data_IF_562050712158
#
_entry.id   IF_562050712158
#
_cell.length_a   1.000
_cell.length_b   1.000
_cell.length_c   1.000
_cell.angle_alpha   90.00
_cell.angle_beta   90.00
_cell.angle_gamma   90.00
#
_symmetry.space_group_name_H-M   'P 1'
#
loop_
_entity.id
_entity.type
_entity.pdbx_description
1 polymer ?
#
# COMPACT_ATOMS: atom_id res chain seq x y z
N UNK A 1 -15.31 -5.65 7.09
CA UNK A 1 -13.96 -6.82 6.48
C UNK A 1 -14.74 -8.68 7.00
N UNK A 2 -15.08 -8.33 8.13
CA UNK A 2 -16.05 -9.64 8.33
C UNK A 2 -16.67 -10.51 7.24
N UNK A 3 -17.66 -9.27 6.82
CA UNK A 3 -18.39 -10.00 5.69
C UNK A 3 -17.68 -10.05 4.29
N UNK A 4 -16.49 -9.45 4.25
CA UNK A 4 -15.84 -9.75 2.94
C UNK A 4 -14.46 -11.09 3.26
N UNK A 5 -14.80 -11.54 4.34
CA UNK A 5 -13.93 -12.96 4.72
C UNK A 5 -12.51 -12.60 5.33
N UNK A 6 -12.80 -11.34 5.54
CA UNK A 6 -11.08 -11.23 5.92
C UNK A 6 -11.03 -10.91 7.41
N UNK A 7 -10.12 -11.86 8.03
CA UNK A 7 -9.69 -11.94 9.51
C UNK A 7 -8.92 -10.55 10.22
N UNK A 8 -10.27 -10.04 11.12
CA UNK A 8 -9.10 -8.85 10.91
C UNK A 8 -7.47 -8.25 12.17
N UNK A 9 -8.11 -9.84 12.30
CA UNK A 9 -6.80 -10.53 13.63
C UNK A 9 -5.27 -10.01 12.45
N UNK A 10 -5.40 -10.18 11.18
CA UNK A 10 -4.30 -10.14 10.27
C UNK A 10 -3.32 -9.39 10.07
N UNK A 11 -4.77 -7.60 10.18
CA UNK A 11 -4.50 -6.26 10.42
C UNK A 11 -2.94 -5.88 10.85
N UNK A 12 -1.85 -5.88 10.31
CA UNK A 12 -0.37 -5.42 11.09
C UNK A 12 -0.37 -3.83 10.71
N UNK A 13 -0.63 -3.48 9.79
CA UNK A 13 -0.98 -1.56 9.66
C UNK A 13 -2.01 -1.49 9.24
N UNK A 14 -2.32 0.13 9.42
CA UNK A 14 -3.29 0.98 8.86
C UNK A 14 -2.62 1.99 8.57
N UNK A 15 -3.03 2.83 7.63
CA UNK A 15 -3.04 3.79 7.21
C UNK A 15 -4.07 4.82 7.00
N UNK A 16 -4.23 6.12 7.11
CA UNK A 16 -4.78 7.14 7.51
C UNK A 16 -4.44 8.22 6.53
N UNK A 17 -4.77 8.81 5.45
CA UNK A 17 -4.83 9.85 4.75
C UNK A 17 -4.34 11.18 5.48
N UNK A 18 -5.59 11.14 6.08
CA UNK A 18 -5.75 12.98 6.65
C UNK A 18 -6.60 13.02 8.23
N UNK A 19 -7.18 13.94 8.30
CA UNK A 19 -7.75 13.99 9.72
C UNK A 19 -8.92 14.18 10.03
N UNK A 20 -10.24 14.10 8.51
CA UNK A 20 -11.43 14.41 8.91
C UNK A 20 -11.96 13.17 9.38
N UNK A 21 -13.22 13.29 9.73
CA UNK A 21 -13.80 12.34 10.76
C UNK A 21 -14.16 10.85 10.07
N UNK A 22 -14.68 11.42 8.91
CA UNK A 22 -15.17 10.20 8.19
C UNK A 22 -13.68 9.10 7.47
N UNK A 23 -12.75 9.74 7.73
CA UNK A 23 -11.64 8.67 7.40
C UNK A 23 -10.98 8.54 9.26
N UNK A 24 -11.29 8.36 9.91
CA UNK A 24 -10.97 8.60 11.30
C UNK A 24 -11.96 7.75 12.00
N UNK A 25 -12.47 8.11 12.36
CA UNK A 25 -13.75 7.29 13.30
C UNK A 25 -13.78 6.03 13.33
N UNK A 26 -13.59 5.29 12.67
CA UNK A 26 -13.97 3.59 12.18
C UNK A 26 -13.10 3.17 12.60
N UNK A 27 -11.60 3.57 12.81
CA UNK A 27 -10.27 3.29 13.61
C UNK A 27 -10.59 2.96 14.69
N UNK A 28 -11.17 3.89 15.36
CA UNK A 28 -11.39 4.09 17.20
C UNK A 28 -12.38 2.61 17.65
N UNK A 29 -13.42 2.29 16.60
CA UNK A 29 -14.19 1.05 16.89
C UNK A 29 -13.00 -0.49 16.44
N UNK A 30 -12.65 -0.02 15.04
CA UNK A 30 -11.66 -1.60 14.79
C UNK A 30 -10.87 -1.55 15.68
N UNK A 31 -10.16 -0.54 16.65
CA UNK A 31 -9.18 -0.74 17.88
C UNK A 31 -9.38 -1.92 19.03
N UNK A 32 -10.50 -1.32 19.13
CA UNK A 32 -11.61 -1.73 20.39
C UNK A 32 -11.93 -3.37 19.84
N UNK A 33 -12.21 -3.12 19.00
CA UNK A 33 -12.92 -4.45 18.41
C UNK A 33 -11.77 -5.79 18.14
N UNK A 34 -10.45 -5.28 18.04
CA UNK A 34 -8.86 -6.11 17.74
C UNK A 34 -8.64 -6.39 18.97
N UNK A 35 -8.93 -5.66 20.15
CA UNK A 35 -8.87 -5.85 21.44
C UNK A 35 -10.08 -7.58 22.30
N UNK A 36 -11.06 -6.95 21.92
CA UNK A 36 -12.22 -7.48 22.61
C UNK A 36 -12.01 -9.33 21.83
N UNK A 37 -11.47 -9.20 20.41
CA UNK A 37 -11.49 -10.57 19.34
C UNK A 37 -10.10 -11.28 20.04
N UNK A 38 -9.01 -10.62 20.71
CA UNK A 38 -7.86 -11.31 21.32
C UNK A 38 -6.68 -11.17 20.90
N UNK A 39 -6.44 -9.80 20.07
CA UNK A 39 -5.33 -9.29 19.75
C UNK A 39 -4.14 -9.09 20.70
N UNK A 40 -2.96 -9.57 20.18
CA UNK A 40 -1.72 -9.55 21.33
C UNK A 40 -0.48 -9.20 20.55
N UNK A 41 -0.42 -9.13 19.11
CA UNK A 41 0.79 -8.26 18.28
C UNK A 41 0.24 -6.79 18.44
N UNK A 42 1.51 -6.06 17.90
CA UNK A 42 1.32 -4.68 17.87
C UNK A 42 0.89 -4.28 16.82
N UNK A 43 -0.32 -3.51 16.62
CA UNK A 43 -0.47 -2.27 15.33
C UNK A 43 -0.25 -1.10 15.27
N UNK A 44 0.84 -1.18 13.87
CA UNK A 44 1.31 -0.24 13.42
C UNK A 44 -0.15 0.52 12.93
N UNK A 45 -0.11 2.09 13.27
CA UNK A 45 -0.87 3.48 12.38
C UNK A 45 -0.06 4.11 12.20
N UNK A 46 -0.23 4.39 10.64
CA UNK A 46 0.69 5.61 9.83
C UNK A 46 -0.45 6.52 9.75
N UNK A 47 0.11 8.28 9.91
CA UNK A 47 -1.24 9.25 10.41
C UNK A 47 -0.32 10.40 10.53
N UNK A 48 -0.88 11.41 9.72
CA UNK A 48 -0.39 12.88 10.16
C UNK A 48 -0.69 12.95 11.57
N UNK A 49 0.18 14.04 11.74
CA UNK A 49 -0.07 15.06 12.60
C UNK A 49 -1.58 15.98 12.60
N UNK A 50 -1.89 15.87 14.17
CA UNK A 50 -1.96 15.89 14.85
C UNK A 50 -2.34 14.34 15.61
N UNK A 51 -2.54 13.11 14.78
CA UNK A 51 -2.77 11.71 15.35
C UNK A 51 -2.20 11.58 16.96
N UNK A 52 -1.43 11.85 16.87
CA UNK A 52 -0.87 11.55 18.63
C UNK A 52 -1.74 11.80 19.33
N UNK A 53 -2.17 12.75 19.30
CA UNK A 53 -3.12 13.48 20.54
C UNK A 53 -4.70 13.26 20.61
N UNK A 54 -4.91 13.46 19.19
CA UNK A 54 -6.29 12.21 19.45
C UNK A 54 -6.11 11.13 20.05
N UNK A 55 -5.19 9.91 19.50
CA UNK A 55 -5.19 8.73 19.99
C UNK A 55 -5.02 9.05 21.63
N UNK A 56 -3.88 9.73 22.25
CA UNK A 56 -3.91 9.63 23.43
C UNK A 56 -5.07 10.56 24.23
N UNK A 57 -5.69 11.42 23.43
CA UNK A 57 -7.08 11.26 24.06
C UNK A 57 -8.22 10.45 24.01
N UNK A 58 -8.16 9.53 23.27
CA UNK A 58 -8.75 8.34 22.85
C UNK A 58 -9.00 7.65 23.97
N UNK A 59 -7.52 6.98 24.02
CA UNK A 59 -7.03 6.36 25.02
C UNK A 59 -7.23 6.70 26.43
N UNK A 60 -7.14 7.93 26.65
CA UNK A 60 -7.39 8.47 28.22
C UNK A 60 -8.95 7.93 28.34
N UNK A 61 -9.65 8.60 27.60
CA UNK A 61 -11.55 8.45 28.02
C UNK A 61 -11.97 7.27 27.51
N UNK A 62 -11.22 6.68 26.62
CA UNK A 62 -12.30 5.26 26.39
C UNK A 62 -11.73 4.25 26.57
N UNK A 63 -10.51 4.08 26.03
CA UNK A 63 -9.39 2.83 26.12
C UNK A 63 -8.34 2.74 27.47
N UNK A 64 -8.54 2.32 28.67
CA UNK A 64 -7.17 1.78 30.04
C UNK A 64 -6.57 0.91 29.48
N UNK A 65 -7.26 -0.36 28.90
CA UNK A 65 -6.39 -1.13 28.98
C UNK A 65 -6.58 -2.30 27.54
N UNK A 66 -5.66 -1.79 26.57
CA UNK A 66 -5.98 -2.62 25.39
C UNK A 66 -4.70 -3.45 25.25
N UNK A 67 -4.88 -4.95 25.27
CA UNK A 67 -4.18 -6.46 25.49
C UNK A 67 -3.32 -6.36 24.48
N UNK A 68 -2.81 -5.04 23.76
CA UNK A 68 -2.01 -5.54 22.53
C UNK A 68 -1.42 -3.22 22.54
N UNK A 69 -0.41 -3.70 21.60
CA UNK A 69 0.28 -2.26 21.81
C UNK A 69 -0.08 -1.34 20.37
N UNK A 70 -0.21 -0.06 20.47
CA UNK A 70 -0.14 0.62 19.70
C UNK A 70 0.67 2.13 18.95
N UNK A 71 1.37 1.34 17.65
CA UNK A 71 2.35 2.09 17.42
C UNK A 71 2.38 2.90 15.90
N UNK A 72 2.44 4.51 16.60
CA UNK A 72 1.78 5.25 15.80
C UNK A 72 3.40 5.81 15.16
N UNK A 73 3.30 5.68 13.38
CA UNK A 73 4.07 6.36 12.84
C UNK A 73 3.62 7.61 12.27
N UNK A 74 4.17 8.96 12.28
CA UNK A 74 4.02 10.11 11.88
C UNK A 74 4.64 9.92 10.37
N UNK A 75 3.63 10.59 9.55
CA UNK A 75 3.29 10.64 8.05
C UNK A 75 3.50 11.79 7.21
N UNK A 76 4.41 12.08 6.64
CA UNK A 76 4.73 13.86 6.25
C UNK A 76 3.98 13.71 4.97
N UNK A 77 3.43 14.77 5.13
CA UNK A 77 2.57 14.91 4.27
C UNK A 77 3.02 15.74 2.78
N UNK A 78 4.21 16.47 3.09
CA UNK A 78 4.62 16.82 2.04
C UNK A 78 5.94 16.60 0.93
N UNK A 79 6.28 15.76 1.21
CA UNK A 79 7.21 14.62 0.64
C UNK A 79 6.69 13.47 0.54
N UNK A 80 7.49 12.54 -0.38
CA UNK A 80 7.43 11.08 -0.34
C UNK A 80 8.58 10.52 0.24
N UNK A 81 7.68 9.55 0.95
CA UNK A 81 8.95 8.65 1.66
C UNK A 81 8.18 7.44 1.68
N UNK A 82 9.34 6.63 2.10
CA UNK A 82 9.25 4.95 2.35
C UNK A 82 8.98 5.12 3.99
N UNK A 83 7.92 4.54 4.17
CA UNK A 83 7.02 4.94 5.68
C UNK A 83 6.89 3.65 6.45
N UNK A 84 6.88 2.06 5.31
CA UNK A 84 7.01 1.20 6.14
C UNK A 84 7.52 0.34 4.97
N UNK A 85 8.60 -0.98 5.37
CA UNK A 85 8.57 -1.82 4.22
C UNK A 85 9.07 -2.93 5.37
N UNK A 86 8.68 -4.14 4.86
CA UNK A 86 8.69 -6.08 5.45
C UNK A 86 9.49 -6.53 4.34
N UNK A 87 9.73 -8.37 4.58
CA UNK A 87 10.17 -8.70 3.47
C UNK A 87 9.49 -8.75 2.14
N UNK A 88 8.39 -8.61 1.71
CA UNK A 88 7.55 -8.57 0.38
C UNK A 88 6.51 -7.65 0.21
N UNK A 89 6.71 -6.38 1.23
CA UNK A 89 5.96 -5.20 0.86
C UNK A 89 6.46 -4.01 0.74
N UNK A 90 6.79 -2.26 0.07
CA UNK A 90 6.92 -1.82 0.75
C UNK A 90 5.92 -0.66 0.61
N UNK A 91 5.86 0.42 1.26
CA UNK A 91 5.19 1.55 0.94
C UNK A 91 5.60 2.45 1.72
N UNK A 92 5.13 3.90 0.36
CA UNK A 92 5.39 4.61 0.13
C UNK A 92 3.87 6.22 0.46
N UNK A 93 4.44 7.28 1.16
CA UNK A 93 3.98 7.99 1.17
C UNK A 93 3.40 9.46 -0.04
N UNK A 94 2.59 10.06 -0.20
CA UNK A 94 2.26 10.33 -1.37
C UNK A 94 1.85 11.51 -1.56
N UNK A 95 2.35 12.53 -1.56
CA UNK A 95 1.96 14.56 -1.07
C UNK A 95 0.67 14.58 -1.91
N UNK A 96 -0.17 14.71 -0.81
CA UNK A 96 -1.84 15.17 -1.75
C UNK A 96 -2.33 16.76 -0.94
N UNK A 97 -2.84 17.61 -1.95
CA UNK A 97 -3.68 18.65 -1.71
C UNK A 97 -4.79 18.49 -1.15
N UNK A 98 -5.43 18.76 0.35
CA UNK A 98 -6.63 18.93 1.11
C UNK A 98 -6.54 20.09 2.20
N UNK A 99 -7.79 20.47 2.36
CA UNK A 99 -8.29 21.52 3.60
C UNK A 99 -6.93 21.31 4.77
N UNK A 100 -6.78 19.98 5.14
CA UNK A 100 -6.05 19.56 6.09
C UNK A 100 -4.83 19.20 5.49
N UNK A 101 -3.40 18.84 5.92
CA UNK A 101 -2.54 18.02 6.00
C UNK A 101 -2.86 16.52 5.37
N UNK A 102 -2.39 16.30 4.15
CA UNK A 102 -2.94 15.40 3.74
C UNK A 102 -2.28 14.06 2.80
N UNK A 103 -2.27 12.61 2.85
CA UNK A 103 -1.50 11.81 1.89
C UNK A 103 -2.35 10.66 1.05
N UNK A 104 -1.44 10.50 -0.07
CA UNK A 104 -2.18 9.32 -0.38
C UNK A 104 -0.45 8.06 0.10
N UNK A 105 -0.73 6.98 -0.64
CA UNK A 105 0.22 5.86 -0.21
C UNK A 105 -0.14 4.79 -1.44
N UNK A 106 1.56 4.76 -1.93
CA UNK A 106 1.63 3.57 -2.60
C UNK A 106 2.37 2.17 -2.70
N UNK A 107 1.63 1.23 -2.10
CA UNK A 107 1.49 -0.29 -2.28
C UNK A 107 2.76 -0.91 -3.38
N UNK A 108 4.02 -1.37 -3.13
CA UNK A 108 4.55 -2.20 -3.79
C UNK A 108 4.89 -3.47 -3.29
N UNK A 109 4.60 -4.64 -3.65
CA UNK A 109 4.80 -6.03 -3.83
C UNK A 109 6.97 -6.36 -4.26
N UNK A 110 7.33 -6.73 -3.14
CA UNK A 110 8.68 -6.83 -3.91
C UNK A 110 9.43 -7.62 -4.93
N UNK A 111 10.48 -7.54 -5.57
CA UNK A 111 10.24 -8.52 -6.68
C UNK A 111 10.74 -9.68 -5.69
N UNK A 112 9.93 -11.22 -6.07
CA UNK A 112 10.35 -12.40 -5.41
C UNK A 112 11.56 -13.31 -5.65
N UNK A 113 12.08 -13.83 -5.13
CA UNK A 113 13.76 -14.30 -5.52
C UNK A 113 12.99 -15.67 -6.76
N UNK A 114 13.72 -15.99 -7.09
CA UNK A 114 13.58 -16.94 -8.20
C UNK A 114 13.67 -18.04 -7.54
N UNK A 115 12.86 -18.75 -8.21
CA UNK A 115 12.39 -20.35 -8.25
C UNK A 115 13.18 -21.01 -9.53
N UNK A 116 14.16 -22.18 -8.51
CA UNK A 116 14.39 -23.19 -9.69
C UNK A 116 13.77 -23.61 -10.38
N UNK A 117 13.91 -24.66 -11.45
CA UNK A 117 12.96 -25.08 -11.99
C UNK A 117 13.44 -27.00 -11.47
N UNK A 118 12.47 -27.23 -11.47
CA UNK A 118 12.85 -28.79 -10.97
C UNK A 118 13.13 -29.87 -12.29
N UNK A 119 12.67 -29.57 -13.38
CA UNK A 119 13.00 -29.90 -15.02
C UNK A 119 14.40 -29.77 -14.43
N UNK A 120 14.86 -28.04 -14.64
CA UNK A 120 16.60 -28.24 -14.80
C UNK A 120 17.35 -28.92 -13.73
N UNK A 121 16.90 -29.06 -11.97
CA UNK A 121 17.57 -29.58 -11.37
C UNK A 121 17.74 -31.77 -11.56
N UNK A 122 16.82 -31.49 -12.48
CA UNK A 122 16.81 -33.20 -12.67
C UNK A 122 17.62 -33.76 -13.95
N UNK A 123 17.52 -32.41 -14.97
CA UNK A 123 18.46 -32.54 -16.43
C UNK A 123 20.20 -32.32 -15.71
N UNK A 124 20.09 -31.36 -15.56
CA UNK A 124 22.03 -30.69 -14.86
C UNK A 124 22.65 -31.35 -13.65
N UNK A 125 21.29 -32.45 -12.76
CA UNK A 125 21.97 -32.69 -11.58
C UNK A 125 22.54 -31.78 -10.41
N UNK A 126 21.46 -30.49 -10.10
CA UNK A 126 22.09 -29.45 -9.81
C UNK A 126 22.34 -29.66 -8.29
N UNK A 127 23.29 -29.56 -7.70
CA UNK A 127 23.35 -29.78 -6.30
C UNK A 127 22.91 -28.41 -5.63
N UNK A 128 23.25 -28.10 -4.32
CA UNK A 128 22.20 -27.10 -3.42
C UNK A 128 22.78 -25.79 -3.57
N UNK A 129 23.97 -25.92 -3.59
CA UNK A 129 24.72 -24.70 -3.84
C UNK A 129 25.15 -24.37 -4.98
N UNK A 130 24.29 -24.94 -6.03
CA UNK A 130 24.08 -24.64 -7.63
C UNK A 130 22.86 -24.20 -7.61
N UNK A 131 22.07 -24.45 -6.88
CA UNK A 131 20.41 -24.23 -6.80
C UNK A 131 20.31 -22.65 -6.33
N UNK A 132 21.90 -22.53 -5.25
CA UNK A 132 21.97 -21.14 -4.41
C UNK A 132 22.16 -20.13 -5.19
N UNK A 133 23.12 -20.53 -5.75
CA UNK A 133 23.67 -19.66 -7.04
C UNK A 133 22.71 -19.03 -8.19
N UNK A 134 22.00 -19.91 -8.47
CA UNK A 134 20.79 -19.81 -9.98
C UNK A 134 19.88 -19.07 -9.14
N UNK A 135 19.08 -19.04 -7.75
CA UNK A 135 18.22 -18.17 -6.91
C UNK A 135 18.85 -16.63 -6.55
N UNK A 136 19.91 -16.43 -6.98
CA UNK A 136 20.70 -14.89 -6.95
C UNK A 136 20.75 -14.72 -8.21
N UNK A 137 20.08 -15.46 -9.34
CA UNK A 137 20.38 -15.29 -10.43
C UNK A 137 22.05 -15.51 -11.65
N UNK A 138 22.33 -15.98 -10.87
CA UNK A 138 23.50 -16.42 -11.08
C UNK A 138 23.79 -17.41 -12.27
N UNK A 139 24.19 -17.18 -13.44
CA UNK A 139 25.11 -18.74 -14.29
C UNK A 139 25.60 -19.92 -13.54
N UNK A 140 25.50 -21.01 -13.71
CA UNK A 140 25.34 -22.40 -13.15
C UNK A 140 26.50 -23.49 -13.77
N UNK A 141 28.16 -22.96 -13.41
CA UNK A 141 29.14 -24.48 -13.95
C UNK A 141 28.69 -25.13 -13.27
N UNK A 142 28.80 -26.52 -14.48
CA UNK A 142 28.83 -27.88 -13.95
C UNK A 142 29.91 -28.40 -13.93
N UNK A 143 30.27 -29.27 -13.73
CA UNK A 143 31.22 -30.34 -13.38
C UNK A 143 32.38 -30.88 -14.48
N UNK A 144 30.90 -30.68 -15.53
CA UNK A 144 31.68 -30.72 -16.92
C UNK A 144 32.55 -29.97 -17.45
N UNK A 145 32.20 -28.65 -16.46
CA UNK A 145 33.10 -27.42 -17.41
C UNK A 145 31.82 -26.71 -18.22
N UNK A 146 30.64 -26.78 -18.46
CA UNK A 146 29.64 -26.78 -19.10
C UNK A 146 28.79 -25.17 -18.28
N UNK A 147 28.59 -24.25 -18.84
CA UNK A 147 27.76 -22.95 -17.96
C UNK A 147 26.65 -23.03 -18.56
N UNK A 148 25.44 -23.37 -17.74
CA UNK A 148 24.19 -23.16 -17.79
C UNK A 148 23.47 -21.96 -17.71
N UNK A 149 23.05 -20.77 -18.85
CA UNK A 149 22.44 -19.26 -18.59
C UNK A 149 20.99 -19.32 -16.89
N UNK A 150 21.15 -18.91 -16.54
CA UNK A 150 20.30 -18.97 -15.33
C UNK A 150 18.84 -18.62 -15.85
N UNK A 151 18.24 -18.31 -16.69
CA UNK A 151 17.31 -18.20 -17.63
C UNK A 151 16.29 -19.46 -17.92
N UNK A 152 17.72 -20.72 -18.71
CA UNK A 152 17.10 -22.00 -18.44
C UNK A 152 16.93 -22.80 -16.85
N UNK A 153 17.94 -22.37 -16.05
CA UNK A 153 17.44 -22.58 -14.18
C UNK A 153 16.47 -22.04 -13.52
N UNK A 154 15.90 -20.95 -13.70
CA UNK A 154 15.16 -20.43 -13.35
C UNK A 154 13.74 -19.76 -13.78
N UNK A 155 12.66 -19.33 -12.47
CA UNK A 155 11.73 -18.50 -13.24
C UNK A 155 11.45 -17.47 -12.25
N UNK A 156 10.25 -16.54 -12.27
CA UNK A 156 10.24 -15.80 -11.63
C UNK A 156 8.71 -15.96 -11.16
N UNK A 157 8.34 -16.60 -9.71
CA UNK A 157 7.17 -17.09 -9.71
C UNK A 157 6.08 -16.74 -9.82
N UNK A 158 6.06 -15.07 -9.82
CA UNK A 158 5.29 -13.97 -10.16
C UNK A 158 5.78 -12.59 -10.07
N UNK A 159 4.35 -11.74 -10.74
CA UNK A 159 5.46 -10.19 -10.45
C UNK A 159 4.60 -9.47 -9.90
N UNK A 160 5.62 -9.02 -8.79
CA UNK A 160 5.15 -8.06 -8.07
C UNK A 160 4.24 -6.94 -8.56
N UNK A 161 2.96 -6.98 -7.43
CA UNK A 161 2.22 -6.41 -8.00
C UNK A 161 1.90 -4.45 -7.13
N UNK A 162 1.11 -3.87 -7.58
CA UNK A 162 1.02 -2.06 -7.37
C UNK A 162 -0.33 -1.63 -7.14
N UNK A 163 -0.36 -1.12 -5.79
CA UNK A 163 -1.94 -0.71 -5.39
C UNK A 163 -1.25 1.25 -4.95
N UNK A 164 -2.25 1.88 -5.68
CA UNK A 164 -2.09 3.88 -5.42
C UNK A 164 -3.53 3.93 -4.31
N UNK A 165 -3.18 4.51 -3.61
CA UNK A 165 -4.49 4.67 -2.82
C UNK A 165 -4.26 6.62 -2.78
N UNK A 166 -5.32 7.28 -3.76
CA UNK A 166 -5.36 8.96 -3.63
C UNK A 166 -6.67 9.23 -3.01
N UNK A 167 -6.64 9.80 -1.70
CA UNK A 167 -7.73 10.28 -1.50
C UNK A 167 -7.64 11.40 -1.68
N UNK A 168 -8.44 12.37 -1.13
CA UNK A 168 -9.23 13.56 -1.32
C UNK A 168 -7.99 14.63 -1.80
N UNK A 169 -8.11 15.05 -3.14
CA UNK A 169 -7.61 15.90 -3.80
C UNK A 169 -8.23 16.25 -4.39
N UNK A 170 -7.85 17.35 -5.06
CA UNK A 170 -7.77 17.91 -6.46
C UNK A 170 -6.28 17.17 -7.58
N UNK A 171 -7.07 16.93 -8.84
CA UNK A 171 -6.35 16.57 -10.00
C UNK A 171 -4.48 16.94 -9.43
N UNK A 172 -3.34 16.11 -9.41
CA UNK A 172 -2.50 16.02 -9.04
C UNK A 172 -1.21 15.41 -10.44
N UNK A 173 -0.25 16.49 -10.98
CA UNK A 173 0.35 15.66 -11.93
C UNK A 173 1.68 15.38 -10.81
N UNK A 174 1.95 16.45 -9.92
CA UNK A 174 3.00 15.56 -8.88
C UNK A 174 2.26 14.14 -8.55
N UNK A 175 1.45 13.89 -8.01
CA UNK A 175 0.86 12.47 -7.88
C UNK A 175 0.88 11.38 -8.29
N UNK A 176 0.58 11.64 -9.65
CA UNK A 176 0.46 11.19 -10.72
C UNK A 176 1.93 10.13 -11.61
N UNK A 177 2.76 11.26 -11.53
CA UNK A 177 3.99 10.53 -11.04
C UNK A 177 4.95 9.69 -10.29
N UNK A 178 4.44 10.11 -9.35
CA UNK A 178 4.79 9.46 -7.68
C UNK A 178 4.36 7.74 -7.83
N UNK A 179 2.67 7.75 -8.38
CA UNK A 179 2.29 6.23 -8.68
C UNK A 179 2.39 6.35 -10.49
N UNK A 180 3.42 6.61 -11.13
CA UNK A 180 3.99 6.30 -12.14
C UNK A 180 3.75 4.63 -12.01
N UNK A 181 3.00 3.84 -13.95
CA UNK A 181 2.57 2.57 -13.90
C UNK A 181 2.46 1.64 -12.97
N UNK A 182 1.25 1.95 -11.91
CA UNK A 182 1.08 1.44 -10.95
C UNK A 182 -0.33 0.34 -11.41
N UNK A 183 -0.48 -0.85 -11.05
CA UNK A 183 -1.39 -2.12 -11.76
C UNK A 183 -2.73 -1.35 -11.06
N UNK A 184 -3.35 -0.93 -10.23
CA UNK A 184 -4.32 -0.72 -9.71
C UNK A 184 -4.19 1.14 -8.68
N UNK A 185 -4.66 2.19 -9.38
CA UNK A 185 -4.76 3.45 -9.26
C UNK A 185 -6.48 3.00 -8.18
N UNK A 186 -6.90 4.08 -7.00
CA UNK A 186 -7.27 4.05 -6.52
C UNK A 186 -7.33 5.99 -6.11
N UNK A 187 -8.58 6.32 -6.81
CA UNK A 187 -8.74 8.15 -6.80
C UNK A 187 -9.74 8.04 -6.58
N UNK A 188 -10.22 8.89 -5.68
CA UNK A 188 -11.27 10.11 -4.86
C UNK A 188 -11.82 10.49 -6.15
N UNK A 189 -13.34 10.87 -6.72
CA UNK A 189 -13.66 10.85 -7.75
C UNK A 189 -15.58 11.68 -6.92
N UNK A 190 -15.24 12.57 -5.90
CA UNK A 190 -16.19 13.52 -4.94
C UNK A 190 -17.38 13.82 -6.06
N UNK A 191 -16.96 14.25 -7.00
CA UNK A 191 -18.28 14.77 -8.22
C UNK A 191 -18.32 14.72 -9.20
N UNK A 192 -19.38 14.71 -10.00
CA UNK A 192 -19.38 14.20 -11.31
C UNK A 192 -18.86 15.54 -12.23
N UNK A 193 -18.88 15.34 -13.37
CA UNK A 193 -17.73 16.18 -14.66
C UNK A 193 -18.65 17.26 -14.58
N UNK A 194 -20.07 17.73 -14.72
CA UNK A 194 -20.58 18.78 -14.08
C UNK A 194 -20.16 19.97 -13.15
N UNK A 195 -19.59 19.47 -12.15
CA UNK A 195 -19.77 19.76 -10.75
C UNK A 195 -18.30 20.49 -11.01
N UNK A 196 -17.14 20.80 -11.67
CA UNK A 196 -15.49 21.09 -11.86
C UNK A 196 -15.23 22.50 -10.85
N UNK A 197 -16.14 23.20 -10.72
CA UNK A 197 -16.40 24.72 -9.84
C UNK A 197 -16.63 24.48 -8.49
N UNK A 198 -17.39 23.28 -8.22
CA UNK A 198 -17.55 22.68 -6.63
C UNK A 198 -16.42 21.64 -6.35
N UNK A 199 -16.01 20.99 -7.24
CA UNK A 199 -14.98 19.93 -6.62
C UNK A 199 -13.39 20.88 -6.66
N UNK A 200 -13.17 21.84 -6.85
CA UNK A 200 -12.32 23.06 -7.46
C UNK A 200 -11.97 23.56 -5.58
N UNK A 201 -13.57 24.10 -5.32
CA UNK A 201 -13.83 25.01 -4.23
C UNK A 201 -13.60 24.01 -3.00
N UNK A 202 -13.83 23.01 -3.27
CA UNK A 202 -14.14 22.25 -2.13
C UNK A 202 -12.75 21.27 -1.75
N UNK A 203 -11.76 21.23 -2.91
CA UNK A 203 -10.55 20.27 -2.54
C UNK A 203 -10.55 19.35 -2.89
N UNK A 204 -11.46 19.12 -4.12
CA UNK A 204 -11.73 17.18 -4.47
C UNK A 204 -11.56 17.55 -6.19
N UNK A 205 -11.64 15.78 -6.67
CA UNK A 205 -11.73 15.78 -7.84
C UNK A 205 -12.98 14.82 -8.61
N UNK A 206 -13.30 15.34 -9.74
CA UNK A 206 -14.10 15.03 -10.60
C UNK A 206 -13.83 13.66 -10.97
N UNK A 207 -15.03 12.67 -11.60
CA UNK A 207 -14.74 11.06 -12.13
C UNK A 207 -14.17 11.85 -13.63
N UNK A 208 -13.77 12.74 -14.80
CA UNK A 208 -13.06 12.64 -15.59
C UNK A 208 -11.75 13.32 -15.03
N UNK A 209 -11.53 14.25 -14.11
CA UNK A 209 -10.52 14.22 -13.71
C UNK A 209 -9.75 12.99 -13.05
N UNK A 210 -9.76 12.24 -12.27
CA UNK A 210 -9.61 10.72 -11.84
C UNK A 210 -9.11 10.20 -12.49
N UNK A 211 -9.82 10.12 -13.87
CA UNK A 211 -9.27 9.64 -15.16
C UNK A 211 -8.26 9.89 -15.44
N UNK A 212 -8.18 11.44 -15.89
CA UNK A 212 -6.95 11.72 -16.58
C UNK A 212 -5.80 11.90 -15.88
N UNK A 213 -5.95 11.73 -13.91
CA UNK A 213 -4.72 11.81 -13.63
C UNK A 213 -4.30 10.15 -13.63
N UNK A 214 -4.86 9.24 -13.57
CA UNK A 214 -5.20 7.89 -14.01
C UNK A 214 -4.38 7.13 -15.75
N UNK A 215 -4.66 8.26 -16.25
CA UNK A 215 -4.10 8.08 -17.65
C UNK A 215 -2.95 9.18 -17.51
N UNK A 216 -2.41 9.67 -16.92
CA UNK A 216 -1.09 10.39 -16.82
C UNK A 216 -0.15 9.38 -16.30
N UNK A 217 -0.60 8.84 -15.10
CA UNK A 217 -0.15 7.80 -13.82
C UNK A 217 0.35 6.87 -14.79
N UNK A 218 0.07 6.34 -16.25
CA UNK A 218 0.05 4.80 -16.76
C UNK A 218 -0.65 3.85 -16.47
N UNK A 219 -1.62 3.90 -15.45
CA UNK A 219 -1.96 3.44 -14.31
C UNK A 219 -3.36 2.09 -15.07
N UNK A 220 -2.53 0.66 -14.70
CA UNK A 220 -3.66 -0.44 -15.86
C UNK A 220 -4.91 -0.42 -15.11
N UNK A 221 -5.15 -0.10 -14.21
CA UNK A 221 -6.82 -0.03 -13.65
C UNK A 221 -7.23 1.22 -12.75
N UNK A 222 -8.34 1.66 -13.09
CA UNK A 222 -8.70 2.95 -11.81
C UNK A 222 -9.58 2.38 -11.11
N UNK A 223 -10.04 2.77 -10.16
CA UNK A 223 -10.78 2.36 -9.28
C UNK A 223 -11.37 4.07 -8.49
N UNK A 224 -12.59 4.09 -9.13
CA UNK A 224 -13.25 5.31 -7.94
C UNK A 224 -13.91 5.18 -6.62
N UNK A 225 -13.94 5.98 -6.19
CA UNK A 225 -14.54 5.97 -4.89
C UNK A 225 -14.61 7.56 -4.30
N UNK A 226 -15.45 7.61 -3.33
CA UNK A 226 -15.67 8.64 -2.37
C UNK A 226 -16.76 9.57 -2.93
N UNK A 227 -17.77 9.46 -2.97
CA UNK A 227 -18.74 9.86 -3.90
C UNK A 227 -19.50 10.92 -3.06
N UNK A 228 -20.03 11.78 -3.32
CA UNK A 228 -20.34 12.64 -2.93
C UNK A 228 -22.14 12.01 -2.96
N UNK A 229 -23.06 12.52 -2.03
CA UNK A 229 -24.87 11.78 -2.08
C UNK A 229 -25.89 12.84 -2.38
N UNK A 230 -24.74 13.79 -2.93
CA UNK A 230 -25.96 15.43 -3.85
C UNK A 230 -25.80 14.89 -5.42
#
# INVERSE_FOLDING_TARGET
>A
LMSCGINPLKINAVFISHLHGDHVYGLFGLISTLGLTGRRTPLQIFAPRPFDEILAAHRRYFDTELPYEIRWNEVRTRRSELIYENKVLEVRSVPLRHRVPAAGFLFREKTPPLNVRKEAVARYGLGIAQCVAAKRGEDVALDSGETIPNGELTYLPYRGRSYAYLSDTPPSARAAGLVGGVDLLYHEATFAAGDKALARQTGHSTTVQAAQVAEKAGARRLLFGHYSSR
#
